data_IF_671624805285
#
_entry.id   IF_671624805285
#
_cell.length_a   1.000
_cell.length_b   1.000
_cell.length_c   1.000
_cell.angle_alpha   90.00
_cell.angle_beta   90.00
_cell.angle_gamma   90.00
#
_symmetry.space_group_name_H-M   'P 1'
#
loop_
_entity.id
_entity.type
_entity.pdbx_description
1 polymer ?
#
# COMPACT_ATOMS: atom_id res chain seq x y z
N UNK A 1 23.01 -49.17 -51.34
CA UNK A 1 22.13 -47.87 -51.68
C UNK A 1 20.68 -48.52 -51.07
N UNK A 2 19.86 -47.93 -50.39
CA UNK A 2 18.97 -48.20 -49.28
C UNK A 2 18.02 -47.04 -48.54
N UNK A 3 17.59 -46.47 -49.07
CA UNK A 3 16.74 -45.05 -48.73
C UNK A 3 15.20 -45.99 -48.57
N UNK A 4 14.66 -45.86 -47.43
CA UNK A 4 13.28 -46.46 -47.29
C UNK A 4 12.41 -45.60 -45.72
N UNK A 5 11.68 -44.79 -46.02
CA UNK A 5 10.57 -44.31 -45.41
C UNK A 5 10.31 -44.11 -43.80
N UNK A 6 11.00 -42.82 -43.06
CA UNK A 6 10.79 -42.64 -41.72
C UNK A 6 8.98 -41.99 -42.29
N UNK A 7 8.12 -42.74 -41.59
CA UNK A 7 6.67 -42.34 -41.37
C UNK A 7 6.27 -41.20 -40.54
N UNK A 8 5.43 -40.53 -41.38
CA UNK A 8 5.25 -39.10 -41.01
C UNK A 8 3.99 -39.52 -39.95
N UNK A 9 4.19 -39.31 -38.72
CA UNK A 9 2.87 -39.49 -37.96
C UNK A 9 2.33 -38.16 -37.95
N UNK A 10 0.86 -37.41 -38.62
CA UNK A 10 0.47 -36.38 -38.27
C UNK A 10 -0.48 -36.68 -37.38
N UNK A 11 -0.58 -36.61 -35.76
CA UNK A 11 -1.04 -36.01 -34.92
C UNK A 11 -2.26 -34.81 -34.80
N UNK A 12 -2.94 -34.94 -35.49
CA UNK A 12 -4.10 -33.92 -35.62
C UNK A 12 -4.57 -33.78 -33.90
N UNK A 13 -4.15 -32.58 -33.63
CA UNK A 13 -5.00 -32.14 -32.25
C UNK A 13 -5.33 -31.24 -32.36
N UNK A 14 -6.87 -31.23 -32.00
CA UNK A 14 -7.72 -29.71 -32.52
C UNK A 14 -7.43 -29.03 -31.09
N UNK A 15 -6.50 -28.04 -31.56
CA UNK A 15 -6.47 -26.82 -30.80
C UNK A 15 -7.47 -26.27 -31.16
N UNK A 16 -8.51 -26.38 -30.07
CA UNK A 16 -10.17 -25.45 -30.10
C UNK A 16 -9.68 -24.27 -29.49
N UNK A 17 -9.50 -23.33 -29.62
CA UNK A 17 -9.12 -21.89 -28.86
C UNK A 17 -10.14 -21.99 -27.87
N UNK A 18 -9.89 -21.99 -26.80
CA UNK A 18 -10.67 -21.75 -25.62
C UNK A 18 -10.88 -19.69 -25.75
N UNK A 19 -11.80 -19.66 -25.65
CA UNK A 19 -12.47 -18.36 -25.51
C UNK A 19 -11.27 -17.57 -24.48
N UNK A 20 -11.05 -16.30 -24.35
CA UNK A 20 -10.79 -15.64 -23.35
C UNK A 20 -11.71 -15.54 -22.36
N UNK A 21 -11.41 -16.12 -21.09
CA UNK A 21 -12.07 -15.50 -19.69
C UNK A 21 -12.17 -13.80 -19.94
N UNK A 22 -12.95 -13.36 -19.52
CA UNK A 22 -13.68 -12.09 -19.36
C UNK A 22 -12.89 -11.56 -17.67
N UNK A 23 -11.60 -10.94 -18.26
CA UNK A 23 -10.62 -10.19 -17.35
C UNK A 23 -12.09 -9.94 -16.48
N UNK A 24 -11.87 -10.38 -15.06
CA UNK A 24 -13.31 -10.16 -14.19
C UNK A 24 -11.94 -8.97 -13.29
N UNK A 25 -12.00 -7.43 -13.27
CA UNK A 25 -11.30 -6.28 -12.78
C UNK A 25 -11.41 -6.99 -11.41
N UNK A 26 -10.23 -7.39 -10.79
CA UNK A 26 -9.52 -7.62 -9.78
C UNK A 26 -9.83 -6.30 -8.75
N UNK A 27 -10.96 -6.77 -7.78
CA UNK A 27 -11.34 -5.54 -6.69
C UNK A 27 -10.02 -4.76 -6.28
N UNK A 28 -9.60 -3.55 -6.87
CA UNK A 28 -8.73 -2.75 -6.21
C UNK A 28 -8.51 -2.96 -4.66
N UNK A 29 -7.62 -3.41 -3.73
CA UNK A 29 -7.62 -3.85 -2.70
C UNK A 29 -7.03 -2.84 -1.96
N UNK A 30 -8.10 -2.04 -1.68
CA UNK A 30 -7.65 -1.22 -0.62
C UNK A 30 -6.74 -1.60 0.62
N UNK A 31 -5.70 -1.67 0.14
CA UNK A 31 -4.37 -2.99 0.71
C UNK A 31 -4.24 -1.51 2.45
N UNK A 32 -5.20 -1.64 3.33
CA UNK A 32 -5.30 -0.97 4.26
C UNK A 32 -4.29 -1.69 5.14
N UNK A 33 -3.39 -1.30 5.79
CA UNK A 33 -2.40 -2.90 6.32
C UNK A 33 -2.78 -1.68 8.29
N UNK A 34 -3.21 -2.57 9.26
CA UNK A 34 -3.59 -2.36 10.48
C UNK A 34 -2.21 -2.05 11.28
N UNK A 35 -1.96 -1.14 12.10
CA UNK A 35 -0.69 -1.54 12.85
C UNK A 35 -0.86 -1.91 14.13
N UNK A 36 -1.17 -3.15 14.90
CA UNK A 36 -0.65 -2.63 16.62
C UNK A 36 -0.02 -2.81 17.30
N UNK A 37 0.31 -1.65 17.78
CA UNK A 37 1.49 -0.68 18.83
C UNK A 37 0.64 -0.34 19.72
N UNK A 38 1.86 -0.78 21.12
CA UNK A 38 1.66 -0.90 22.69
C UNK A 38 2.36 0.77 22.75
N UNK A 39 1.54 1.35 23.45
CA UNK A 39 1.73 3.17 24.03
C UNK A 39 1.74 2.90 25.51
N UNK A 40 2.52 3.95 25.73
CA UNK A 40 2.17 4.17 27.35
C UNK A 40 0.83 4.80 27.14
N UNK A 41 0.42 4.44 28.56
CA UNK A 41 -1.06 5.20 29.25
C UNK A 41 -0.97 6.17 29.42
N UNK A 42 0.23 7.00 30.06
CA UNK A 42 0.04 8.80 29.94
C UNK A 42 -0.07 9.17 28.73
N UNK A 43 0.62 8.42 27.58
CA UNK A 43 -0.10 8.53 26.44
C UNK A 43 -1.04 8.96 25.82
N UNK A 44 -1.81 7.68 25.96
CA UNK A 44 -2.73 7.32 25.52
C UNK A 44 -4.07 8.63 26.47
N UNK A 45 -3.62 8.40 27.53
CA UNK A 45 -4.53 9.27 28.10
C UNK A 45 -4.68 10.99 28.13
N UNK A 46 -3.57 11.16 27.85
CA UNK A 46 -3.62 12.68 27.34
C UNK A 46 -3.86 12.79 25.58
N UNK A 47 -3.67 12.04 25.43
CA UNK A 47 -4.42 11.83 23.97
C UNK A 47 -6.13 11.33 23.63
N UNK A 48 -6.65 11.20 24.42
CA UNK A 48 -7.90 10.59 25.03
C UNK A 48 -8.15 12.35 25.51
N UNK A 49 -7.84 12.81 26.17
CA UNK A 49 -8.20 14.26 26.61
C UNK A 49 -7.79 15.50 25.89
N UNK A 50 -7.13 15.31 24.55
CA UNK A 50 -6.87 15.74 23.17
C UNK A 50 -8.06 15.52 22.56
N UNK A 51 -8.23 14.54 22.10
CA UNK A 51 -9.22 14.52 21.24
C UNK A 51 -11.02 14.80 21.83
N UNK A 52 -11.09 15.06 23.03
CA UNK A 52 -12.26 15.56 24.20
C UNK A 52 -12.80 17.29 23.89
N UNK A 53 -11.55 16.98 23.52
CA UNK A 53 -11.48 18.50 23.09
C UNK A 53 -11.65 18.60 21.52
N UNK A 54 -11.79 18.26 20.59
CA UNK A 54 -11.22 18.48 19.37
C UNK A 54 -12.06 17.71 18.45
N UNK A 55 -13.34 17.55 18.45
CA UNK A 55 -14.45 16.86 17.91
C UNK A 55 -14.09 16.28 16.35
N UNK A 56 -13.45 17.25 15.60
CA UNK A 56 -13.16 17.14 14.56
C UNK A 56 -11.92 15.88 14.01
N UNK A 57 -11.04 15.73 15.27
CA UNK A 57 -10.00 15.14 15.17
C UNK A 57 -10.68 13.41 15.36
N UNK A 58 -9.81 12.56 15.15
CA UNK A 58 -9.55 11.37 15.45
C UNK A 58 -8.11 10.57 15.56
N UNK A 59 -7.97 9.39 16.29
CA UNK A 59 -6.95 8.81 16.50
C UNK A 59 -5.95 8.73 15.51
N UNK A 60 -6.62 8.05 14.27
CA UNK A 60 -5.85 7.97 12.89
C UNK A 60 -5.21 8.97 12.52
N UNK A 61 -5.90 10.54 12.54
CA UNK A 61 -5.60 11.60 12.28
C UNK A 61 -4.46 12.36 13.10
N UNK A 62 -4.22 12.34 14.46
CA UNK A 62 -3.16 12.56 14.92
C UNK A 62 -2.55 12.05 15.21
N UNK A 63 -1.94 10.41 14.89
CA UNK A 63 -0.98 9.58 14.45
C UNK A 63 -0.58 9.90 12.89
N UNK A 64 -1.00 10.18 11.61
CA UNK A 64 -0.81 10.59 10.54
C UNK A 64 -0.34 11.98 10.79
N UNK A 65 -0.58 12.88 11.14
CA UNK A 65 -0.56 14.54 11.82
C UNK A 65 1.44 14.24 12.34
N UNK A 66 1.09 13.30 13.54
CA UNK A 66 2.20 13.12 14.19
C UNK A 66 3.66 12.30 13.99
N UNK A 67 2.65 11.55 12.52
CA UNK A 67 4.41 10.93 12.42
C UNK A 67 4.87 11.24 10.92
N UNK A 68 3.89 12.19 9.95
CA UNK A 68 4.34 13.11 8.64
C UNK A 68 5.35 14.05 9.39
N UNK A 69 5.11 15.08 10.58
CA UNK A 69 5.49 15.97 11.10
C UNK A 69 6.70 15.60 11.66
N UNK A 70 7.35 14.28 12.67
CA UNK A 70 8.22 13.74 12.90
C UNK A 70 9.03 13.39 11.81
N UNK A 71 8.67 12.82 10.73
CA UNK A 71 9.55 12.36 9.24
C UNK A 71 9.88 13.75 8.49
N UNK A 72 8.92 14.87 8.48
CA UNK A 72 9.90 15.94 8.08
C UNK A 72 10.78 16.74 9.11
N UNK A 73 10.18 16.72 10.14
CA UNK A 73 11.74 17.47 11.06
C UNK A 73 12.78 16.36 10.96
N UNK A 74 12.78 15.15 10.84
CA UNK A 74 14.13 14.09 11.17
C UNK A 74 14.54 13.92 9.75
N UNK A 75 13.75 14.63 7.97
CA UNK A 75 14.37 14.57 6.68
C UNK A 75 15.42 14.95 6.43
N UNK A 76 16.34 15.50 7.47
CA UNK A 76 17.69 16.05 7.05
C UNK A 76 18.71 14.97 7.48
N UNK A 77 18.77 14.12 6.82
CA UNK A 77 19.54 12.78 6.39
C UNK A 77 20.74 12.91 5.76
N UNK A 78 22.38 12.93 5.86
CA UNK A 78 22.83 12.45 5.47
C UNK A 78 23.21 12.53 3.61
N UNK A 79 22.43 11.80 3.29
CA UNK A 79 22.29 11.29 2.03
C UNK A 79 21.01 11.86 1.17
N UNK A 80 21.23 12.45 0.18
CA UNK A 80 20.20 12.67 -0.62
C UNK A 80 18.76 11.78 -0.78
N UNK A 81 19.13 10.44 -1.16
CA UNK A 81 18.02 9.14 -1.31
C UNK A 81 17.23 9.03 0.20
N UNK A 82 18.38 9.12 1.00
CA UNK A 82 17.02 9.04 2.62
C UNK A 82 16.19 10.40 2.96
N UNK A 83 17.09 11.18 2.58
CA UNK A 83 15.59 13.14 2.46
C UNK A 83 14.62 12.59 1.96
N UNK A 84 14.66 11.91 0.60
CA UNK A 84 13.58 11.66 -0.26
C UNK A 84 12.83 10.71 -0.08
N UNK A 85 13.24 9.76 0.96
CA UNK A 85 12.36 8.60 1.34
C UNK A 85 11.65 9.48 2.59
N UNK A 86 12.24 10.02 3.75
CA UNK A 86 11.73 11.13 4.48
C UNK A 86 9.94 11.73 3.85
N UNK A 87 10.17 12.84 3.25
CA UNK A 87 9.37 13.28 2.44
C UNK A 87 8.77 12.55 1.64
N UNK A 88 8.76 11.75 0.78
CA UNK A 88 7.85 10.97 0.85
C UNK A 88 7.02 10.42 1.40
N UNK A 89 7.57 9.58 2.41
CA UNK A 89 6.47 9.20 3.42
C UNK A 89 5.89 9.84 3.93
N UNK A 90 6.52 11.23 4.41
CA UNK A 90 5.38 11.89 5.26
C UNK A 90 4.56 12.98 4.31
N UNK A 91 4.73 12.72 3.40
CA UNK A 91 3.59 13.21 1.83
C UNK A 91 2.26 12.11 1.92
N UNK A 92 3.03 10.77 2.08
CA UNK A 92 1.61 9.91 1.99
C UNK A 92 1.18 10.35 3.29
N UNK A 93 1.80 10.56 4.34
CA UNK A 93 0.57 10.33 6.07
C UNK A 93 -0.25 11.68 5.57
N UNK A 94 0.55 13.10 5.11
CA UNK A 94 -0.11 13.95 5.46
C UNK A 94 -1.47 14.10 3.87
N UNK A 95 -1.25 13.57 3.35
CA UNK A 95 -2.44 12.97 2.17
C UNK A 95 -3.62 12.33 2.93
N UNK A 96 -3.46 11.67 3.72
CA UNK A 96 -4.67 11.00 4.55
C UNK A 96 -5.35 11.88 5.44
N UNK A 97 -4.79 12.84 5.95
CA UNK A 97 -5.43 13.95 6.63
C UNK A 97 -6.77 14.84 6.12
N UNK A 98 -6.05 14.88 4.71
CA UNK A 98 -6.95 15.78 3.76
C UNK A 98 -8.43 14.80 3.22
N UNK A 99 -8.08 13.54 2.74
CA UNK A 99 -8.82 12.45 2.24
C UNK A 99 -9.94 12.10 3.14
N UNK A 100 -10.16 12.30 4.42
CA UNK A 100 -11.39 12.01 5.05
C UNK A 100 -11.80 13.51 5.19
N UNK A 101 -12.36 14.21 4.48
CA UNK A 101 -13.38 15.24 4.65
C UNK A 101 -14.89 14.42 4.99
N UNK A 102 -15.48 14.96 6.00
CA UNK A 102 -16.67 14.38 6.08
C UNK A 102 -17.89 14.09 4.95
#
# INVERSE_FOLDING_TARGET
MRRVKVASKVASTDYRPTLPIPYKPEAVMNTSVSILAEIPEDLHQSLKSYLDSHPDWDQDRIFAAALSLFLLQNGDSSTPEASQNYRRAARVYLETLFQNPD
#
